data_IF_772133748394
#
_entry.id   IF_772133748394
#
_cell.length_a   1.000
_cell.length_b   1.000
_cell.length_c   1.000
_cell.angle_alpha   90.00
_cell.angle_beta   90.00
_cell.angle_gamma   90.00
#
_symmetry.space_group_name_H-M   'P 1'
#
loop_
_entity.id
_entity.type
_entity.pdbx_description
1 polymer ?
#
# COMPACT_ATOMS: atom_id res chain seq x y z
N UNK A 1 25.89 19.70 -2.34
CA UNK A 1 24.82 18.97 -1.82
C UNK A 1 23.23 19.13 -2.24
N UNK A 2 22.63 18.60 -3.73
CA UNK A 2 21.60 19.17 -4.25
C UNK A 2 20.43 18.38 -3.48
N UNK A 3 19.67 19.27 -2.63
CA UNK A 3 18.34 19.52 -2.13
C UNK A 3 17.48 20.05 -3.50
N UNK A 4 17.35 18.79 -4.59
CA UNK A 4 16.71 18.96 -5.66
C UNK A 4 15.16 18.72 -5.25
N UNK A 5 14.66 19.66 -5.28
CA UNK A 5 12.64 19.68 -5.67
C UNK A 5 11.72 18.61 -5.06
N UNK A 6 11.79 18.17 -3.80
CA UNK A 6 10.85 17.17 -2.96
C UNK A 6 9.37 17.63 -3.01
N UNK A 7 9.63 18.71 -3.36
CA UNK A 7 8.56 19.83 -3.49
C UNK A 7 7.90 20.63 -4.88
N UNK A 8 8.65 20.46 -5.53
CA UNK A 8 8.35 20.80 -7.13
C UNK A 8 7.21 19.81 -8.28
N UNK A 9 7.17 18.46 -7.42
CA UNK A 9 6.65 17.63 -8.27
C UNK A 9 5.20 18.11 -8.24
N UNK A 10 4.74 19.08 -9.31
CA UNK A 10 2.98 19.30 -9.25
C UNK A 10 2.35 17.76 -10.25
N UNK A 11 1.82 17.09 -9.64
CA UNK A 11 1.12 15.82 -9.70
C UNK A 11 0.05 16.21 -11.22
N UNK A 12 0.82 15.98 -12.52
CA UNK A 12 -0.55 16.36 -13.58
C UNK A 12 -1.71 14.85 -13.56
N UNK A 13 -2.20 15.24 -14.28
CA UNK A 13 -3.26 14.23 -14.44
C UNK A 13 -3.11 12.86 -15.23
N UNK A 14 -1.84 12.87 -15.60
CA UNK A 14 -1.56 11.01 -16.12
C UNK A 14 -0.76 11.09 -15.07
N UNK A 15 0.08 11.62 -13.68
CA UNK A 15 0.38 10.87 -12.38
C UNK A 15 -0.54 10.44 -11.68
N UNK A 16 -1.77 11.13 -11.34
CA UNK A 16 -2.85 10.74 -10.67
C UNK A 16 -3.15 9.43 -10.94
N UNK A 17 -3.70 9.40 -12.89
CA UNK A 17 -4.03 8.15 -13.37
C UNK A 17 -2.94 6.84 -12.60
N UNK A 18 -1.65 7.25 -12.93
CA UNK A 18 -0.55 6.14 -12.73
C UNK A 18 -0.78 5.32 -11.47
N UNK A 19 -0.97 6.47 -9.91
CA UNK A 19 -0.82 6.29 -8.91
C UNK A 19 -2.85 5.28 -8.90
N UNK A 20 -3.58 6.12 -9.09
CA UNK A 20 -4.92 4.99 -9.30
C UNK A 20 -4.94 4.15 -9.91
N UNK A 21 -4.24 3.82 -10.62
CA UNK A 21 -4.08 2.17 -11.66
C UNK A 21 -3.11 1.42 -10.94
N UNK A 22 -2.17 1.78 -9.93
CA UNK A 22 -1.70 0.70 -9.12
C UNK A 22 -2.51 0.79 -7.72
N UNK A 23 -2.76 1.96 -7.49
CA UNK A 23 -3.81 1.71 -5.72
C UNK A 23 -4.95 0.88 -6.69
N UNK A 24 -5.98 0.58 -7.62
CA UNK A 24 -6.74 -0.19 -7.64
C UNK A 24 -6.82 -1.80 -7.86
N UNK A 25 -5.20 -1.91 -8.69
CA UNK A 25 -4.61 -3.44 -9.17
C UNK A 25 -4.37 -3.73 -7.44
N UNK A 26 -3.87 -3.28 -6.58
CA UNK A 26 -3.51 -3.23 -5.03
C UNK A 26 -4.40 -4.03 -4.31
N UNK A 27 -5.76 -3.20 -3.97
CA UNK A 27 -6.75 -3.14 -3.36
C UNK A 27 -7.44 -4.43 -4.26
N UNK A 28 -7.15 -4.46 -5.44
CA UNK A 28 -8.14 -5.73 -6.04
C UNK A 28 -7.59 -6.85 -5.56
N UNK A 29 -6.47 -7.35 -5.38
CA UNK A 29 -4.95 -8.16 -4.87
C UNK A 29 -5.71 -8.52 -3.78
N UNK A 30 -6.16 -7.48 -2.84
CA UNK A 30 -6.45 -7.78 -1.42
C UNK A 30 -7.77 -8.20 -1.07
N UNK A 31 -8.60 -7.81 -2.23
CA UNK A 31 -9.83 -7.99 -1.72
C UNK A 31 -10.87 -6.56 -1.13
N UNK A 32 -10.04 -5.53 -0.80
CA UNK A 32 -9.87 -4.32 -0.07
C UNK A 32 -11.30 -3.25 -0.75
N UNK A 33 -11.84 -3.21 0.16
CA UNK A 33 -13.36 -2.13 -0.33
C UNK A 33 -12.61 -0.32 -0.65
N UNK A 34 -12.76 0.53 -0.99
CA UNK A 34 -12.53 1.91 -1.60
C UNK A 34 -12.20 2.41 -0.30
N UNK A 35 -13.50 2.13 0.44
CA UNK A 35 -13.35 2.89 1.67
C UNK A 35 -12.28 2.47 3.12
N UNK A 36 -11.78 1.42 2.71
CA UNK A 36 -10.99 1.00 3.49
C UNK A 36 -10.08 1.95 3.92
N UNK A 37 -9.35 1.80 5.30
CA UNK A 37 -8.76 2.85 6.18
C UNK A 37 -7.02 2.00 5.43
N UNK A 38 -6.99 1.24 5.08
CA UNK A 38 -5.62 0.42 4.45
C UNK A 38 -5.70 0.94 3.33
N UNK A 39 -6.32 1.13 2.48
CA UNK A 39 -6.49 1.63 0.69
C UNK A 39 -5.95 3.37 1.06
N UNK A 40 -6.59 3.91 1.85
CA UNK A 40 -5.86 5.39 1.66
C UNK A 40 -5.02 5.30 2.37
N UNK A 41 -3.91 4.25 3.15
CA UNK A 41 -2.90 4.59 3.56
C UNK A 41 -1.69 3.65 2.54
N UNK A 42 -2.12 2.92 1.57
CA UNK A 42 -2.24 2.11 0.58
C UNK A 42 -1.93 3.45 -0.49
N UNK A 43 -2.63 4.26 -0.80
CA UNK A 43 -2.44 5.37 -1.53
C UNK A 43 -1.39 6.43 -1.31
N UNK A 44 -1.12 6.52 0.30
CA UNK A 44 0.13 7.58 0.85
C UNK A 44 1.12 7.23 0.53
N UNK A 45 0.93 5.70 0.71
CA UNK A 45 2.87 4.99 0.40
C UNK A 45 2.92 5.14 -1.40
N UNK A 46 1.48 5.03 -2.19
CA UNK A 46 2.67 4.88 -3.08
C UNK A 46 2.76 6.27 -3.98
N UNK A 47 2.14 7.40 -3.58
CA UNK A 47 2.03 8.65 -3.71
C UNK A 47 3.72 9.47 -3.67
N UNK A 48 4.33 8.68 -2.50
CA UNK A 48 5.59 8.78 -1.61
C UNK A 48 6.29 8.35 -2.43
N UNK A 49 6.47 6.87 -3.17
CA UNK A 49 7.21 6.29 -4.17
C UNK A 49 7.29 6.82 -5.68
N UNK A 50 5.96 7.37 -6.06
CA UNK A 50 6.05 8.15 -7.17
C UNK A 50 6.69 9.48 -7.61
N UNK A 51 7.06 9.98 -5.82
CA UNK A 51 7.80 11.11 -5.78
C UNK A 51 9.32 10.74 -5.68
N UNK A 52 9.54 9.61 -5.28
CA UNK A 52 10.62 9.24 -4.87
C UNK A 52 11.36 8.89 -6.16
N UNK A 53 10.73 8.86 -7.92
CA UNK A 53 10.94 8.50 -9.42
C UNK A 53 10.24 7.26 -10.35
N UNK A 54 9.46 6.61 -8.85
CA UNK A 54 8.26 5.18 -9.43
C UNK A 54 7.72 6.23 -9.86
N UNK A 55 7.92 6.75 -11.24
CA UNK A 55 7.37 7.59 -11.71
C UNK A 55 6.11 6.96 -12.86
N UNK A 56 6.14 5.69 -13.32
CA UNK A 56 5.57 5.02 -14.12
C UNK A 56 4.98 3.48 -13.77
N UNK A 57 3.93 2.68 -14.27
CA UNK A 57 2.66 2.01 -13.31
C UNK A 57 3.77 0.55 -13.28
N UNK A 58 4.63 0.31 -14.35
CA UNK A 58 5.48 -0.86 -13.67
C UNK A 58 6.25 -0.54 -13.30
N UNK A 59 7.19 0.55 -12.89
CA UNK A 59 8.48 1.14 -11.69
C UNK A 59 7.03 1.35 -10.37
N UNK A 60 6.38 1.78 -10.53
CA UNK A 60 5.55 1.63 -9.54
C UNK A 60 4.81 0.74 -8.67
N UNK A 61 4.56 -0.28 -9.15
CA UNK A 61 4.52 -1.79 -8.92
C UNK A 61 5.52 -2.44 -8.63
N UNK A 62 6.80 -2.54 -9.35
CA UNK A 62 7.76 -3.13 -8.54
C UNK A 62 8.29 -2.49 -7.16
N UNK A 63 8.19 -1.08 -6.82
CA UNK A 63 8.71 -0.30 -5.66
C UNK A 63 7.29 -0.77 -4.72
N UNK A 64 6.50 -0.86 -5.34
CA UNK A 64 5.23 -1.39 -3.86
C UNK A 64 5.00 -2.40 -3.27
N UNK A 65 5.32 -3.65 -4.38
CA UNK A 65 5.76 -5.09 -3.87
C UNK A 65 7.12 -5.22 -2.97
N UNK A 66 8.12 -4.31 -2.78
CA UNK A 66 8.88 -4.58 -1.97
C UNK A 66 8.94 -3.28 -0.55
N UNK A 67 7.79 -2.42 -1.03
CA UNK A 67 7.86 -1.86 0.21
C UNK A 67 7.12 -2.23 1.76
N UNK A 68 7.80 -2.29 2.61
CA UNK A 68 7.50 -2.86 3.91
C UNK A 68 6.40 -2.16 4.78
N UNK A 69 5.97 -0.97 4.41
CA UNK A 69 4.63 -0.86 4.96
C UNK A 69 3.61 -1.11 3.80
N UNK A 70 3.60 -1.47 2.79
CA UNK A 70 2.29 -1.99 1.92
C UNK A 70 2.43 -3.67 2.32
N UNK A 71 3.93 -4.28 2.41
CA UNK A 71 3.45 -5.75 2.88
C UNK A 71 2.98 -5.97 4.06
N UNK A 72 3.46 -5.52 5.60
CA UNK A 72 2.92 -5.43 6.57
C UNK A 72 1.11 -5.05 7.05
N UNK A 73 0.59 -4.36 5.80
CA UNK A 73 -0.64 -4.19 5.28
C UNK A 73 -1.36 -5.52 4.69
N UNK A 74 -0.63 -6.03 4.26
CA UNK A 74 -0.87 -7.33 3.27
C UNK A 74 -1.00 -8.39 4.08
N UNK A 75 0.28 -8.48 4.71
CA UNK A 75 0.26 -9.92 6.12
C UNK A 75 -0.89 -9.41 7.13
N UNK A 76 -1.32 -8.42 7.25
CA UNK A 76 -2.79 -8.22 8.58
C UNK A 76 -4.03 -8.86 7.41
N UNK A 77 -4.39 -9.24 6.18
CA UNK A 77 -5.04 -9.59 5.74
C UNK A 77 -4.87 -10.98 4.93
N UNK A 78 -4.32 -11.77 5.65
CA UNK A 78 -4.13 -13.14 4.98
C UNK A 78 -5.65 -13.82 5.42
N UNK A 79 -6.70 -13.76 4.39
CA UNK A 79 -7.84 -14.46 4.09
C UNK A 79 -7.58 -15.86 4.67
N UNK A 80 -7.87 -15.97 5.99
CA UNK A 80 -7.82 -17.79 6.06
C UNK A 80 -8.08 -18.62 5.23
N UNK A 81 -6.55 -18.96 4.47
CA UNK A 81 -6.88 -19.92 3.27
C UNK A 81 -6.50 -21.60 4.07
N UNK A 82 -6.99 -21.99 5.58
CA UNK A 82 -7.16 -22.94 6.10
C UNK A 82 -8.04 -22.76 7.54
N UNK A 83 -9.44 -22.74 7.96
CA UNK A 83 -9.51 -22.68 9.49
C UNK A 83 -8.86 -23.50 10.21
N UNK A 84 -8.23 -22.89 10.71
CA UNK A 84 -8.10 -23.31 12.29
C UNK A 84 -7.08 -21.84 12.89
N UNK A 85 -7.98 -21.28 13.75
CA UNK A 85 -6.71 -21.08 14.98
C UNK A 85 -7.69 -20.82 16.11
N UNK A 86 -7.65 -21.49 17.51
CA UNK A 86 -7.72 -21.68 18.60
C UNK A 86 -6.80 -20.85 19.34
N UNK A 87 -6.53 -19.59 20.18
CA UNK A 87 -5.89 -19.21 20.93
C UNK A 87 -6.77 -18.14 22.07
N UNK A 88 -7.56 -19.30 22.74
CA UNK A 88 -8.29 -17.77 24.05
C UNK A 88 -6.85 -18.09 24.72
N UNK A 89 -6.72 -16.85 24.77
CA UNK A 89 -6.00 -16.42 25.84
C UNK A 89 -6.45 -16.79 27.54
N UNK A 90 -5.90 -17.64 28.02
CA UNK A 90 -5.98 -17.74 29.45
C UNK A 90 -5.99 -16.78 30.21
N UNK A 91 -7.50 -16.61 31.10
CA UNK A 91 -7.73 -16.09 31.97
C UNK A 91 -6.84 -16.31 33.16
N UNK A 92 -6.04 -15.03 33.17
CA UNK A 92 -5.27 -15.33 34.71
C UNK A 92 -6.23 -14.77 35.80
N UNK A 93 -6.54 -15.83 36.36
CA UNK A 93 -7.02 -15.70 37.60
C UNK A 93 -6.56 -16.13 38.73
N UNK A 94 -6.07 -15.74 39.62
CA UNK A 94 -5.87 -15.50 41.24
C UNK A 94 -5.36 -16.93 41.81
#
# INVERSE_FOLDING_TARGET
>A
MRIKSFLETTFGPGDIQTVETVLDEWRKRQSLPRDHPDTALAAAILLSLFRAGHDTVPKLQLAASRHKGLIDLVSVYEPTRAGKWPRTKTSQTK
#
